data_IF_743006441570
#
_entry.id   IF_743006441570
#
_cell.length_a   1.000
_cell.length_b   1.000
_cell.length_c   1.000
_cell.angle_alpha   90.00
_cell.angle_beta   90.00
_cell.angle_gamma   90.00
#
_symmetry.space_group_name_H-M   'P 1'
#
loop_
_entity.id
_entity.type
_entity.pdbx_description
1 polymer ?
#
# COMPACT_ATOMS: atom_id res chain seq x y z
N UNK A 1 8.87 -34.41 11.32
CA UNK A 1 8.65 -33.45 10.93
C UNK A 1 8.61 -32.09 11.70
N UNK A 2 10.03 -31.48 11.13
CA UNK A 2 10.43 -30.43 11.52
C UNK A 2 9.77 -29.21 11.10
N UNK A 3 9.52 -28.23 11.59
CA UNK A 3 8.82 -27.01 11.68
C UNK A 3 10.30 -25.79 11.94
N UNK A 4 10.91 -25.26 11.13
CA UNK A 4 11.71 -24.42 11.30
C UNK A 4 11.52 -23.27 10.72
N UNK A 5 10.59 -22.24 12.02
CA UNK A 5 10.55 -20.95 11.41
C UNK A 5 12.04 -20.00 11.42
N UNK A 6 12.37 -19.21 10.48
CA UNK A 6 13.42 -18.60 10.65
C UNK A 6 13.09 -17.29 9.89
N UNK A 7 14.43 -16.16 10.93
CA UNK A 7 14.25 -15.26 10.37
C UNK A 7 13.01 -14.11 10.07
N UNK A 8 12.93 -13.07 11.07
CA UNK A 8 12.21 -11.80 10.87
C UNK A 8 12.83 -10.77 10.35
N UNK A 9 12.59 -10.09 8.73
CA UNK A 9 13.27 -8.85 8.63
C UNK A 9 12.02 -8.02 8.56
N UNK A 10 11.91 -6.55 9.21
CA UNK A 10 10.70 -5.63 8.72
C UNK A 10 9.83 -6.67 8.49
N UNK A 11 9.16 -7.23 9.56
CA UNK A 11 7.50 -8.15 10.18
C UNK A 11 7.53 -9.05 8.58
N UNK A 12 8.82 -9.17 7.73
CA UNK A 12 8.28 -10.32 6.22
C UNK A 12 9.21 -11.60 6.97
N UNK A 13 8.58 -12.70 7.30
CA UNK A 13 9.37 -13.42 8.03
C UNK A 13 8.46 -15.13 7.18
N UNK A 14 9.73 -16.21 6.86
CA UNK A 14 9.04 -17.25 5.93
C UNK A 14 8.96 -18.52 6.88
N UNK A 15 8.10 -19.51 6.53
CA UNK A 15 7.73 -20.19 7.49
C UNK A 15 8.29 -21.61 6.27
N UNK A 16 9.03 -23.44 6.75
CA UNK A 16 9.09 -23.90 5.59
C UNK A 16 9.07 -25.08 6.55
N UNK A 17 7.97 -25.62 5.55
CA UNK A 17 7.73 -27.03 6.12
C UNK A 17 7.91 -28.92 5.24
N UNK A 18 8.90 -28.93 5.56
CA UNK A 18 9.37 -30.33 4.82
C UNK A 18 8.51 -31.62 4.72
N UNK A 19 7.71 -31.80 3.90
CA UNK A 19 6.88 -33.33 3.25
C UNK A 19 7.78 -34.52 3.08
N UNK A 20 7.19 -35.34 3.67
CA UNK A 20 7.63 -36.79 3.47
C UNK A 20 8.41 -37.31 1.96
N UNK A 21 7.82 -36.43 1.20
CA UNK A 21 8.49 -36.86 -0.41
C UNK A 21 9.75 -35.77 -0.93
N UNK A 22 10.34 -35.13 0.10
CA UNK A 22 11.83 -34.49 -0.03
C UNK A 22 11.19 -32.74 -1.11
N UNK A 23 9.55 -32.52 -1.01
CA UNK A 23 9.49 -31.20 -0.91
C UNK A 23 9.50 -30.32 -0.37
N UNK A 24 9.80 -29.38 0.39
CA UNK A 24 9.55 -28.08 1.09
C UNK A 24 8.27 -27.07 0.53
N UNK A 25 7.51 -26.74 1.27
CA UNK A 25 6.48 -25.77 0.98
C UNK A 25 7.01 -24.63 2.28
N UNK A 26 7.34 -23.84 1.10
CA UNK A 26 7.81 -22.27 1.65
C UNK A 26 6.33 -21.27 1.87
N UNK A 27 6.24 -20.88 2.64
CA UNK A 27 4.93 -20.24 3.10
C UNK A 27 5.76 -18.67 3.57
N UNK A 28 6.04 -17.70 2.54
CA UNK A 28 6.08 -16.17 2.50
C UNK A 28 5.02 -15.30 3.46
N UNK A 29 4.93 -15.02 4.45
CA UNK A 29 4.20 -14.18 4.97
C UNK A 29 4.54 -12.78 5.60
N UNK A 30 3.45 -12.05 5.83
CA UNK A 30 4.02 -10.36 6.09
C UNK A 30 3.09 -10.32 7.70
N UNK A 31 4.07 -9.50 8.49
CA UNK A 31 3.05 -9.47 9.35
C UNK A 31 2.30 -8.04 9.42
N UNK A 32 2.78 -6.86 8.40
CA UNK A 32 2.25 -5.15 8.21
C UNK A 32 1.50 -5.51 7.17
N UNK A 33 0.07 -5.03 7.09
CA UNK A 33 -0.34 -4.96 5.84
C UNK A 33 -1.10 -3.38 5.85
N UNK A 34 -0.85 -3.24 4.42
CA UNK A 34 -1.48 -1.90 3.95
C UNK A 34 -3.25 -1.29 4.28
N UNK A 35 -3.29 -0.54 5.26
CA UNK A 35 -4.73 0.21 5.12
C UNK A 35 -5.13 0.74 3.94
N UNK A 36 -6.49 1.13 4.27
CA UNK A 36 -7.13 1.44 2.86
C UNK A 36 -6.52 3.12 2.57
N UNK A 37 -6.13 3.69 3.39
CA UNK A 37 -5.19 5.39 3.42
C UNK A 37 -3.82 4.84 2.51
N UNK A 38 -3.28 4.00 3.27
CA UNK A 38 -1.96 3.86 2.24
C UNK A 38 -2.07 2.96 1.00
N UNK A 39 -2.95 1.89 1.23
CA UNK A 39 -3.26 1.76 -0.44
C UNK A 39 -3.70 2.71 -1.81
N UNK A 40 -4.53 3.73 -0.86
CA UNK A 40 -4.66 5.05 -1.73
C UNK A 40 -3.14 5.72 -1.81
N UNK A 41 -2.82 5.90 -1.15
CA UNK A 41 -1.71 6.51 -1.37
C UNK A 41 -0.63 6.12 -2.38
N UNK A 42 -0.65 5.07 -1.78
CA UNK A 42 0.72 4.13 -3.26
C UNK A 42 0.09 4.18 -4.62
N UNK A 43 -1.51 4.30 -4.93
CA UNK A 43 -2.06 4.16 -6.07
C UNK A 43 -1.54 5.86 -6.31
N UNK A 44 -1.68 6.76 -5.80
CA UNK A 44 -1.71 8.19 -6.23
C UNK A 44 -0.02 8.41 -6.59
N UNK A 45 1.06 7.64 -5.99
CA UNK A 45 2.24 7.84 -6.12
C UNK A 45 2.50 6.96 -7.61
N UNK A 46 2.13 5.65 -7.61
CA UNK A 46 1.95 5.33 -9.12
C UNK A 46 1.84 5.57 -9.89
N UNK A 47 0.48 6.74 -9.84
CA UNK A 47 0.07 7.14 -11.18
C UNK A 47 0.34 8.60 -11.69
N UNK A 48 0.72 9.09 -10.34
CA UNK A 48 0.67 10.96 -10.26
C UNK A 48 1.95 11.18 -10.05
N UNK A 49 3.07 10.22 -9.41
CA UNK A 49 4.75 10.57 -9.22
C UNK A 49 5.35 11.07 -10.47
N UNK A 50 4.73 10.26 -11.73
CA UNK A 50 5.85 10.98 -12.70
C UNK A 50 5.44 12.30 -13.33
N UNK A 51 4.20 13.22 -13.04
CA UNK A 51 3.91 14.49 -13.65
C UNK A 51 4.05 15.46 -12.48
N UNK A 52 4.12 15.21 -11.11
CA UNK A 52 5.05 16.23 -10.51
C UNK A 52 5.92 17.41 -10.42
N UNK A 53 5.30 18.33 -11.12
CA UNK A 53 6.11 19.19 -11.68
C UNK A 53 6.26 20.41 -10.69
N UNK A 54 6.62 21.01 -10.01
CA UNK A 54 6.69 22.43 -9.47
C UNK A 54 7.45 23.83 -10.17
N UNK A 55 6.65 25.25 -10.36
CA UNK A 55 7.56 25.84 -10.85
C UNK A 55 8.77 26.44 -10.73
N UNK A 56 10.20 26.53 -11.55
CA UNK A 56 11.59 26.87 -11.17
C UNK A 56 12.00 27.75 -11.81
N UNK A 57 11.47 29.00 -11.64
CA UNK A 57 11.65 30.02 -12.77
C UNK A 57 11.32 29.96 -14.45
N UNK A 58 12.36 31.07 -14.74
CA UNK A 58 11.55 31.46 -16.47
C UNK A 58 13.20 31.32 -16.98
N UNK A 59 13.75 30.63 -18.38
CA UNK A 59 14.18 30.34 -19.06
C UNK A 59 14.65 31.67 -19.82
N UNK A 60 15.83 31.80 -20.76
CA UNK A 60 16.40 32.92 -21.30
C UNK A 60 15.29 33.18 -22.20
N UNK A 61 14.71 32.31 -22.39
CA UNK A 61 13.52 32.56 -23.61
C UNK A 61 12.33 33.01 -23.24
N UNK A 62 11.96 33.29 -21.96
CA UNK A 62 10.83 34.21 -21.14
C UNK A 62 9.98 32.61 -20.45
N UNK A 63 10.36 31.44 -20.97
CA UNK A 63 9.36 30.13 -21.18
C UNK A 63 9.45 29.89 -19.45
N UNK A 64 8.39 29.14 -18.89
CA UNK A 64 8.20 29.01 -17.36
C UNK A 64 9.02 27.33 -17.50
N UNK A 65 10.05 27.56 -16.39
CA UNK A 65 10.39 25.90 -15.82
C UNK A 65 10.02 25.11 -14.86
N UNK A 66 10.08 23.92 -15.38
CA UNK A 66 9.28 22.79 -14.03
C UNK A 66 10.57 22.31 -13.52
N UNK A 67 10.50 22.07 -11.98
CA UNK A 67 11.05 21.15 -11.65
C UNK A 67 10.49 20.30 -10.90
N UNK A 68 10.85 18.26 -10.87
CA UNK A 68 10.04 17.58 -10.84
C UNK A 68 10.25 17.68 -9.11
N UNK A 69 9.26 17.51 -8.07
CA UNK A 69 9.44 17.32 -6.76
C UNK A 69 10.36 16.20 -6.85
N UNK A 70 10.77 16.21 -5.17
CA UNK A 70 11.68 15.24 -4.17
C UNK A 70 10.85 14.05 -4.32
N UNK A 71 11.33 12.55 -4.11
CA UNK A 71 10.32 12.19 -3.63
C UNK A 71 10.11 11.85 -2.34
N UNK A 72 10.49 12.64 -1.87
CA UNK A 72 10.09 13.05 -0.37
C UNK A 72 8.89 13.89 -0.52
N UNK A 73 8.88 15.13 -1.18
CA UNK A 73 7.67 15.78 -1.00
C UNK A 73 6.64 15.02 -2.16
N UNK A 74 6.68 14.20 -3.07
CA UNK A 74 5.52 13.23 -3.58
C UNK A 74 5.03 12.42 -2.63
N UNK A 75 5.80 11.57 -1.81
CA UNK A 75 5.24 10.78 -0.93
C UNK A 75 4.51 11.63 -0.13
N UNK A 76 4.63 12.45 0.75
CA UNK A 76 4.18 13.75 1.79
C UNK A 76 2.67 13.85 1.07
N UNK A 77 2.50 14.37 -0.43
CA UNK A 77 1.77 15.06 -0.96
C UNK A 77 0.94 14.06 -1.21
N UNK A 78 1.02 12.89 -1.57
CA UNK A 78 0.54 11.60 -1.96
C UNK A 78 -0.24 11.33 -0.53
N UNK A 79 0.34 10.90 0.58
CA UNK A 79 -0.13 10.86 2.00
C UNK A 79 -1.50 11.61 2.60
N UNK A 80 -0.74 13.12 2.21
CA UNK A 80 -1.69 14.13 2.61
C UNK A 80 -3.05 14.11 1.48
N UNK A 81 -2.78 13.72 0.14
CA UNK A 81 -4.25 13.54 -0.30
C UNK A 81 -5.00 12.35 -0.34
N UNK A 82 -4.57 11.61 0.06
CA UNK A 82 -5.03 9.89 0.66
C UNK A 82 -5.62 10.36 1.83
N UNK A 83 -5.08 11.06 2.82
CA UNK A 83 -5.91 11.20 4.20
C UNK A 83 -6.91 12.04 3.68
N UNK A 84 -7.10 13.17 2.78
CA UNK A 84 -8.71 14.17 2.39
C UNK A 84 -9.10 13.32 1.63
N UNK A 85 -9.09 12.44 0.59
CA UNK A 85 -9.74 11.80 -0.08
C UNK A 85 -10.92 11.32 0.90
N UNK A 86 -10.30 10.30 1.77
CA UNK A 86 -11.17 9.10 2.50
C UNK A 86 -12.14 10.22 3.65
N UNK A 87 -11.46 10.94 4.37
CA UNK A 87 -12.68 11.73 4.91
C UNK A 87 -13.91 12.56 3.82
N UNK A 88 -13.27 13.08 2.52
CA UNK A 88 -13.94 13.39 2.14
C UNK A 88 -15.57 12.29 1.50
N UNK A 89 -14.55 11.34 1.60
CA UNK A 89 -15.96 10.34 0.95
C UNK A 89 -16.16 9.61 2.72
N UNK A 90 -15.88 9.91 4.18
CA UNK A 90 -16.91 9.51 5.33
C UNK A 90 -17.62 10.70 5.08
N UNK A 91 -18.01 11.90 5.07
CA UNK A 91 -18.25 13.01 5.12
C UNK A 91 -19.42 12.99 3.78
N UNK A 92 -19.47 12.28 2.86
CA UNK A 92 -20.43 12.10 1.72
C UNK A 92 -20.94 10.37 2.22
N UNK A 93 -20.52 9.62 2.86
CA UNK A 93 -21.27 8.37 3.11
C UNK A 93 -21.07 7.52 2.22
N UNK A 94 -20.03 7.58 1.84
CA UNK A 94 -19.92 6.59 0.57
C UNK A 94 -18.73 5.75 0.87
N UNK A 95 -18.76 5.48 2.09
CA UNK A 95 -17.84 4.12 2.90
C UNK A 95 -19.20 3.23 3.45
N UNK A 96 -18.70 2.32 2.81
CA UNK A 96 -20.02 0.65 3.34
C UNK A 96 -19.47 0.26 4.74
N UNK A 97 -20.33 -0.21 5.54
CA UNK A 97 -20.10 -0.37 6.88
C UNK A 97 -19.70 -2.17 6.00
N UNK A 98 -18.89 -3.14 6.35
CA UNK A 98 -18.21 -4.04 5.91
C UNK A 98 -18.55 -5.04 6.87
N UNK A 99 -19.50 -6.36 7.52
CA UNK A 99 -18.80 -7.14 8.68
C UNK A 99 -17.87 -7.61 9.20
N UNK A 100 -17.57 -7.56 10.27
CA UNK A 100 -16.38 -8.27 10.51
C UNK A 100 -16.39 -9.84 10.35
N UNK A 101 -14.81 -10.22 9.79
CA UNK A 101 -14.74 -11.63 9.56
C UNK A 101 -15.56 -12.68 10.24
N UNK A 102 -15.46 -12.43 11.50
CA UNK A 102 -16.01 -13.13 12.86
C UNK A 102 -17.80 -13.08 13.01
N UNK A 103 -18.30 -11.81 11.92
CA UNK A 103 -19.57 -11.88 11.60
C UNK A 103 -20.24 -12.33 10.43
N UNK A 104 -19.26 -12.88 9.26
CA UNK A 104 -19.97 -13.57 8.54
C UNK A 104 -20.27 -14.95 8.62
N UNK A 105 -21.12 -15.50 8.52
CA UNK A 105 -21.95 -16.62 8.49
C UNK A 105 -20.83 -17.95 7.80
N UNK A 106 -20.09 -18.89 8.39
CA UNK A 106 -19.48 -19.86 7.59
C UNK A 106 -20.07 -20.93 7.07
N UNK A 107 -21.42 -20.90 6.81
CA UNK A 107 -21.98 -21.39 5.49
C UNK A 107 -23.01 -20.74 4.85
N UNK A 108 -22.25 -20.68 3.67
CA UNK A 108 -22.72 -20.02 2.46
C UNK A 108 -22.96 -21.92 1.49
N UNK A 109 -24.14 -22.49 2.19
CA UNK A 109 -24.26 -23.72 1.85
C UNK A 109 -25.40 -23.47 0.41
N UNK A 110 -24.79 -23.77 -0.69
CA UNK A 110 -25.34 -23.53 -2.15
C UNK A 110 -25.95 -25.19 -1.76
#
# INVERSE_FOLDING_TARGET
MSDETKTEIDGIGYRETEHRWNCSEVVVYSTLALNLKAKLAMAMVERWGGVAGVPDGVDAAGRQKLKLQTPAELVARACDTANQCIEAFRDRNWLLTLPAPKDIPHKLSN
#
